data_IF_068813429172
#
_entry.id   IF_068813429172
#
_cell.length_a   1.000
_cell.length_b   1.000
_cell.length_c   1.000
_cell.angle_alpha   90.00
_cell.angle_beta   90.00
_cell.angle_gamma   90.00
#
_symmetry.space_group_name_H-M   'P 1'
#
loop_
_entity.id
_entity.type
_entity.pdbx_description
1 polymer ?
#
# COMPACT_ATOMS: atom_id res chain seq x y z
N UNK A 1 -6.99 23.57 48.32
CA UNK A 1 -6.86 23.94 46.81
C UNK A 1 -5.97 23.34 45.90
N UNK A 2 -6.54 22.42 45.30
CA UNK A 2 -5.73 21.57 44.64
C UNK A 2 -5.32 21.91 43.35
N UNK A 3 -3.64 22.28 42.99
CA UNK A 3 -3.21 21.96 41.86
C UNK A 3 -3.61 21.44 40.78
N UNK A 4 -4.01 22.85 39.86
CA UNK A 4 -4.43 22.41 38.55
C UNK A 4 -3.41 23.13 37.40
N UNK A 5 -2.04 22.98 38.01
CA UNK A 5 -0.95 23.45 37.12
C UNK A 5 -0.20 22.34 36.32
N UNK A 6 -0.52 21.12 36.91
CA UNK A 6 -0.22 19.78 36.26
C UNK A 6 -0.61 19.11 35.48
N UNK A 7 -1.58 19.16 34.93
CA UNK A 7 -2.74 18.13 33.83
C UNK A 7 -2.36 18.69 32.77
N UNK A 8 -1.70 20.13 32.11
CA UNK A 8 -1.61 20.48 30.86
C UNK A 8 -0.23 20.22 29.87
N UNK A 9 0.77 19.72 30.43
CA UNK A 9 2.06 19.11 30.32
C UNK A 9 1.90 17.39 29.73
N UNK A 10 1.02 16.59 30.28
CA UNK A 10 0.67 15.47 29.95
C UNK A 10 0.65 15.31 28.77
N UNK A 11 1.50 14.00 27.84
CA UNK A 11 1.14 13.89 26.54
C UNK A 11 -0.62 13.35 26.85
N UNK A 12 -1.51 13.11 25.82
CA UNK A 12 -2.49 12.33 25.95
C UNK A 12 -2.64 11.45 25.72
N UNK A 13 -3.16 10.75 26.45
CA UNK A 13 -3.50 8.62 26.18
C UNK A 13 -4.10 8.69 24.42
N UNK A 14 -2.55 7.59 24.02
CA UNK A 14 -3.34 7.71 22.67
C UNK A 14 -2.93 6.24 22.17
N UNK A 15 -3.78 5.35 21.80
CA UNK A 15 -3.55 4.06 21.38
C UNK A 15 -3.99 3.88 19.80
N UNK A 16 -3.25 3.49 19.00
CA UNK A 16 -3.59 3.18 17.41
C UNK A 16 -3.59 1.32 17.38
N UNK A 17 -4.80 1.60 17.08
CA UNK A 17 -5.23 -0.12 16.68
C UNK A 17 -5.07 -0.40 15.12
N UNK A 18 -4.10 -1.42 15.21
CA UNK A 18 -3.65 -1.40 13.13
C UNK A 18 -3.71 -2.77 13.15
N UNK A 19 -3.86 -3.15 11.49
CA UNK A 19 -4.10 -4.76 11.19
C UNK A 19 -3.24 -5.40 11.63
N UNK A 20 -3.59 -6.25 12.44
CA UNK A 20 -2.19 -7.36 12.53
C UNK A 20 -2.06 -8.06 11.24
N UNK A 21 -0.49 -9.02 11.12
CA UNK A 21 0.22 -9.59 10.38
C UNK A 21 -0.48 -11.14 9.98
N UNK A 22 -0.22 -11.69 9.13
CA UNK A 22 -0.31 -13.08 8.97
C UNK A 22 -0.49 -14.35 10.11
N UNK A 23 0.63 -13.91 11.30
CA UNK A 23 0.78 -14.41 12.27
C UNK A 23 0.02 -14.26 13.74
N UNK A 24 -0.76 -12.63 13.73
CA UNK A 24 -1.25 -12.45 13.73
C UNK A 24 -0.80 -11.33 15.52
N UNK A 25 0.45 -11.17 15.31
CA UNK A 25 1.06 -10.79 16.15
C UNK A 25 2.05 -9.49 15.49
N UNK A 26 2.33 -9.69 14.48
CA UNK A 26 3.15 -8.21 13.57
C UNK A 26 2.41 -7.02 12.96
N UNK A 27 2.97 -6.34 12.45
CA UNK A 27 2.15 -5.55 11.58
C UNK A 27 1.47 -6.31 10.38
N UNK A 28 0.44 -5.74 10.07
CA UNK A 28 -0.18 -6.00 8.57
C UNK A 28 -0.27 -5.37 7.56
N UNK A 29 -0.32 -5.98 6.27
CA UNK A 29 -0.49 -4.76 5.55
C UNK A 29 -1.83 -4.05 5.30
N UNK A 30 -1.57 -2.86 5.97
CA UNK A 30 -2.48 -1.69 5.55
C UNK A 30 -1.84 -0.74 5.45
N UNK A 31 -2.19 0.47 3.96
CA UNK A 31 -1.67 1.44 3.99
C UNK A 31 -2.20 2.92 4.75
N UNK A 32 -3.04 3.02 5.08
CA UNK A 32 -3.79 3.45 6.45
C UNK A 32 -3.53 3.61 7.45
N UNK A 33 -3.23 1.95 8.39
CA UNK A 33 -2.59 1.94 9.39
C UNK A 33 -1.31 2.55 9.22
N UNK A 34 -0.43 2.54 8.97
CA UNK A 34 0.64 2.35 8.47
C UNK A 34 0.55 4.50 8.09
N UNK A 35 -0.34 4.93 7.83
CA UNK A 35 -0.54 6.37 7.36
C UNK A 35 -0.63 7.12 9.20
N UNK A 36 -1.70 6.28 9.50
CA UNK A 36 -1.47 7.14 11.08
C UNK A 36 -0.67 6.88 11.95
N UNK A 37 0.20 5.82 11.82
CA UNK A 37 1.41 4.92 12.73
C UNK A 37 2.39 6.63 12.33
N UNK A 38 2.87 6.70 11.07
CA UNK A 38 3.55 7.80 10.03
C UNK A 38 3.22 9.27 11.02
N UNK A 39 1.76 9.92 10.94
CA UNK A 39 1.19 10.85 11.59
C UNK A 39 1.86 11.12 12.86
N UNK A 40 1.60 10.01 13.88
CA UNK A 40 1.35 9.72 15.52
C UNK A 40 3.39 10.19 15.66
N UNK A 41 3.83 9.44 14.94
CA UNK A 41 5.66 9.15 15.13
C UNK A 41 5.87 10.94 14.53
N UNK A 42 5.58 11.36 13.59
CA UNK A 42 5.86 12.62 13.07
C UNK A 42 5.79 13.94 13.95
N UNK A 43 4.32 13.55 14.90
CA UNK A 43 3.81 14.31 15.60
C UNK A 43 4.60 14.60 16.98
N UNK A 44 5.82 13.23 17.30
CA UNK A 44 6.57 13.09 18.29
C UNK A 44 5.72 12.68 19.91
N UNK A 45 4.51 12.66 19.74
CA UNK A 45 3.85 12.07 21.19
C UNK A 45 3.91 10.76 21.67
N UNK A 46 4.15 10.07 22.66
CA UNK A 46 3.96 9.26 23.27
C UNK A 46 2.46 8.02 22.67
N UNK A 47 2.53 7.28 22.18
CA UNK A 47 1.39 6.36 21.46
C UNK A 47 1.47 5.02 21.71
N UNK A 48 0.67 4.21 22.37
CA UNK A 48 0.88 2.38 22.02
C UNK A 48 0.10 2.48 20.55
N UNK A 49 1.09 0.99 20.18
CA UNK A 49 0.34 0.39 19.02
C UNK A 49 -0.64 -1.11 19.22
N UNK A 50 -1.71 -1.27 19.09
CA UNK A 50 -1.87 -2.76 19.35
C UNK A 50 -2.26 -2.78 17.96
N UNK A 51 -2.02 -4.41 17.56
CA UNK A 51 -1.74 -5.01 16.18
C UNK A 51 -3.58 -5.47 16.82
N UNK A 52 -4.38 -6.08 15.97
CA UNK A 52 -5.76 -6.83 15.86
C UNK A 52 -5.61 -7.27 14.88
N UNK A 53 -5.53 -8.97 14.71
CA UNK A 53 -6.27 -10.09 14.63
C UNK A 53 -7.98 -9.88 13.85
N UNK A 54 -7.89 -9.74 12.77
CA UNK A 54 -9.27 -9.67 12.55
C UNK A 54 -10.10 -11.72 12.24
N UNK A 55 -8.80 -12.68 12.56
CA UNK A 55 -9.98 -13.83 12.80
C UNK A 55 -10.10 -14.21 14.24
N UNK A 56 -9.26 -13.37 15.12
CA UNK A 56 -9.42 -13.64 16.81
C UNK A 56 -9.50 -12.34 17.14
N UNK A 57 -10.71 -11.99 17.16
CA UNK A 57 -10.93 -10.46 17.71
C UNK A 57 -11.22 -10.49 19.29
N UNK A 58 -10.16 -10.14 19.90
CA UNK A 58 -10.44 -9.87 21.59
C UNK A 58 -11.69 -9.61 21.76
N UNK A 59 -12.44 -10.16 23.05
CA UNK A 59 -13.96 -9.29 23.65
C UNK A 59 -13.78 -8.14 23.98
N UNK A 60 -12.20 -7.69 24.23
CA UNK A 60 -12.20 -6.44 25.12
C UNK A 60 -12.62 -5.42 23.56
N UNK A 61 -11.78 -5.75 22.55
CA UNK A 61 -11.86 -5.01 21.34
C UNK A 61 -13.64 -4.90 20.63
N UNK A 62 -13.95 -6.09 20.53
CA UNK A 62 -15.79 -6.09 20.30
C UNK A 62 -16.39 -4.93 20.89
N UNK A 63 -15.96 -4.82 22.83
CA UNK A 63 -16.78 -4.07 23.01
C UNK A 63 -16.03 -2.58 23.45
N UNK A 64 -15.42 -2.12 22.83
CA UNK A 64 -14.45 -1.06 22.29
C UNK A 64 -14.96 -0.18 21.08
N UNK A 65 -15.15 -0.99 20.20
CA UNK A 65 -15.69 -0.54 18.79
C UNK A 65 -16.01 -2.05 17.72
N UNK A 66 -17.28 -1.91 18.64
CA UNK A 66 -18.12 -3.01 17.87
C UNK A 66 -18.54 -2.69 15.68
N UNK A 67 -18.27 -3.90 15.19
CA UNK A 67 -17.77 -3.94 14.24
C UNK A 67 -17.01 -3.05 13.10
N UNK A 68 -16.26 -2.29 14.07
CA UNK A 68 -15.09 -1.64 13.20
C UNK A 68 -13.97 -2.64 12.90
N UNK A 69 -13.88 -2.40 11.97
CA UNK A 69 -11.85 -2.78 11.39
C UNK A 69 -10.96 -1.89 11.56
N UNK A 70 -9.61 -1.98 11.54
CA UNK A 70 -8.73 -1.38 11.98
C UNK A 70 -8.14 -0.55 10.30
N UNK A 71 -7.80 0.37 10.22
CA UNK A 71 -7.60 0.99 11.63
C UNK A 71 -8.10 1.82 12.32
N UNK A 72 -8.30 2.40 13.63
CA UNK A 72 -9.22 2.89 14.43
C UNK A 72 -8.05 3.43 15.60
N UNK A 73 -8.11 4.54 16.13
CA UNK A 73 -7.65 5.46 17.46
C UNK A 73 -8.77 5.32 18.55
N UNK A 74 -7.62 5.39 20.11
CA UNK A 74 -8.64 5.69 20.76
C UNK A 74 -7.78 6.98 21.11
N UNK A 75 -8.39 8.16 21.35
CA UNK A 75 -7.50 9.55 21.92
C UNK A 75 -8.58 9.84 23.59
N UNK A 76 -7.71 9.76 24.94
CA UNK A 76 -8.80 10.12 25.99
C UNK A 76 -9.60 9.60 25.77
N UNK A 77 -9.67 8.19 25.90
CA UNK A 77 -10.63 7.18 25.92
C UNK A 77 -11.52 7.30 24.98
N UNK A 78 -11.58 7.91 24.14
CA UNK A 78 -12.78 8.59 22.78
C UNK A 78 -12.52 7.51 21.73
N UNK A 79 -13.15 6.80 21.37
CA UNK A 79 -13.21 5.98 20.08
C UNK A 79 -13.42 6.84 18.50
N UNK A 80 -12.20 7.03 17.94
CA UNK A 80 -12.23 7.41 16.51
C UNK A 80 -12.02 6.49 15.36
N UNK A 81 -13.19 6.54 14.06
CA UNK A 81 -13.06 5.98 13.31
C UNK A 81 -12.55 6.82 11.98
N UNK A 82 -12.58 6.13 11.06
CA UNK A 82 -12.16 6.85 9.92
C UNK A 82 -11.24 7.13 9.61
N UNK A 83 -10.19 7.39 8.62
CA UNK A 83 -8.51 7.56 8.98
C UNK A 83 -8.89 9.19 8.59
N UNK A 84 -9.38 10.02 7.73
CA UNK A 84 -9.24 11.30 7.43
C UNK A 84 -9.67 11.87 8.29
N UNK A 85 -10.80 11.32 9.32
CA UNK A 85 -11.37 12.31 10.45
C UNK A 85 -10.34 11.64 11.61
N UNK A 86 -9.65 10.71 11.68
CA UNK A 86 -8.87 10.86 12.61
C UNK A 86 -7.61 11.54 12.14
N UNK A 87 -7.28 11.67 11.05
CA UNK A 87 -5.80 13.07 10.82
C UNK A 87 -6.17 14.08 10.82
N UNK A 88 -7.50 14.60 10.35
CA UNK A 88 -8.04 15.79 11.13
C UNK A 88 -7.89 16.26 12.30
N UNK A 89 -8.39 15.62 13.26
CA UNK A 89 -8.78 15.18 14.61
C UNK A 89 -6.95 15.34 15.22
N UNK A 90 -6.13 14.44 14.66
CA UNK A 90 -5.05 14.60 15.45
C UNK A 90 -4.14 16.04 14.60
N UNK A 91 -4.67 16.25 13.34
CA UNK A 91 -3.66 17.28 13.29
C UNK A 91 -4.42 18.68 13.97
N UNK A 92 -5.37 18.97 14.55
CA UNK A 92 -6.95 19.65 15.92
C UNK A 92 -5.59 20.05 16.87
N UNK A 93 -5.55 18.35 17.64
CA UNK A 93 -5.41 18.39 18.70
C UNK A 93 -3.81 18.47 19.35
N UNK A 94 -3.58 17.77 18.47
CA UNK A 94 -1.80 17.68 18.37
C UNK A 94 -1.16 19.01 17.97
N UNK A 95 -1.37 20.56 18.11
CA UNK A 95 -1.06 21.73 17.03
C UNK A 95 -0.05 22.32 18.18
N UNK A 96 0.46 23.31 17.49
CA UNK A 96 1.84 23.89 18.67
C UNK A 96 1.08 24.49 19.11
N UNK A 97 2.34 25.37 20.27
CA UNK A 97 3.36 25.07 20.04
C UNK A 97 3.90 23.72 20.41
N UNK A 98 3.36 22.85 21.33
CA UNK A 98 4.09 21.76 21.35
C UNK A 98 4.08 20.63 20.61
N UNK A 99 3.57 20.49 19.62
CA UNK A 99 3.56 19.28 18.66
C UNK A 99 3.87 20.22 17.40
N UNK A 100 4.38 20.07 16.25
CA UNK A 100 4.73 20.03 14.99
C UNK A 100 3.47 20.09 13.88
N UNK A 101 3.04 20.75 12.91
CA UNK A 101 2.08 21.01 12.06
C UNK A 101 2.40 20.54 11.39
N UNK A 102 2.08 19.56 10.61
CA UNK A 102 2.05 18.15 9.65
C UNK A 102 1.42 18.52 8.11
N UNK A 103 -0.13 20.04 8.12
CA UNK A 103 -0.28 20.19 7.40
C UNK A 103 0.46 20.28 6.37
N UNK A 104 0.12 20.28 5.10
CA UNK A 104 1.16 21.10 4.03
C UNK A 104 0.81 22.23 3.38
N UNK A 105 1.58 22.75 2.84
CA UNK A 105 1.36 24.63 2.96
C UNK A 105 0.88 24.17 1.59
N UNK A 106 1.40 23.87 0.03
CA UNK A 106 0.99 23.54 -0.93
C UNK A 106 -0.69 22.93 -1.19
N UNK A 107 -1.32 23.55 -1.78
CA UNK A 107 -2.50 22.44 -1.52
C UNK A 107 -2.69 21.51 -2.90
N UNK A 108 -1.20 21.57 -3.74
CA UNK A 108 -1.47 20.70 -4.70
C UNK A 108 -0.44 19.63 -4.34
N UNK A 109 0.39 19.26 -3.32
CA UNK A 109 0.94 18.30 -2.33
C UNK A 109 0.16 17.47 -1.69
N UNK A 110 -1.50 17.83 -1.15
CA UNK A 110 -2.54 16.51 -0.84
C UNK A 110 -3.13 15.89 -2.02
N UNK A 111 -3.14 16.18 -3.21
CA UNK A 111 -3.52 15.90 -4.86
C UNK A 111 -2.56 15.28 -5.33
N UNK A 112 -1.44 15.12 -5.51
CA UNK A 112 0.05 14.73 -5.84
C UNK A 112 -0.29 13.37 -5.70
N UNK A 113 -0.09 12.58 -7.18
CA UNK A 113 -0.34 10.95 -6.86
C UNK A 113 -1.71 9.94 -6.09
N UNK A 114 -2.76 11.24 -6.46
CA UNK A 114 -3.89 10.41 -5.47
C UNK A 114 -4.26 9.48 -6.39
N UNK A 115 -4.48 9.52 -7.83
CA UNK A 115 -5.01 8.19 -8.78
C UNK A 115 -4.03 7.28 -8.46
N UNK A 116 -2.75 7.12 -8.35
CA UNK A 116 -1.48 5.91 -8.64
C UNK A 116 -2.70 4.45 -7.98
N UNK A 117 -2.74 4.82 -6.74
CA UNK A 117 -3.08 3.61 -6.20
C UNK A 117 -4.43 2.47 -6.89
N UNK A 118 -5.35 3.72 -7.32
CA UNK A 118 -6.36 3.56 -7.87
C UNK A 118 -5.97 2.56 -9.33
N UNK A 119 -5.47 3.04 -10.27
CA UNK A 119 -4.59 2.89 -11.02
C UNK A 119 -3.74 1.50 -11.21
N UNK A 120 -2.66 1.64 -10.14
CA UNK A 120 -2.24 0.11 -9.72
C UNK A 120 -3.29 -1.15 -9.28
N UNK A 121 -4.77 -0.59 -8.27
CA UNK A 121 -5.24 -1.71 -8.02
C UNK A 121 -6.15 -2.34 -9.22
N UNK A 122 -6.40 -1.59 -10.15
CA UNK A 122 -7.27 -1.71 -11.55
C UNK A 122 -5.69 -2.80 -12.48
N UNK A 123 -4.48 -2.11 -12.12
CA UNK A 123 -3.36 -3.04 -13.08
C UNK A 123 -3.32 -4.42 -12.10
N UNK A 124 -2.87 -4.62 -11.09
CA UNK A 124 -3.08 -5.97 -10.20
C UNK A 124 -3.91 -6.79 -10.43
N UNK A 125 -5.30 -6.44 -9.91
CA UNK A 125 -6.46 -7.18 -10.39
C UNK A 125 -6.61 -7.36 -10.94
N UNK A 126 -5.93 -6.84 -12.46
CA UNK A 126 -6.49 -7.90 -14.04
C UNK A 126 -5.71 -8.69 -14.41
N UNK A 127 -6.55 -9.70 -14.92
CA UNK A 127 -6.56 -11.00 -15.12
C UNK A 127 -6.77 -10.92 -17.13
N UNK A 128 -7.28 -10.03 -17.33
CA UNK A 128 -7.78 -9.79 -19.10
C UNK A 128 -6.38 -9.48 -19.73
N UNK A 129 -5.37 -10.59 -20.75
CA UNK A 129 -4.39 -10.13 -21.35
C UNK A 129 -4.80 -8.66 -22.01
N UNK A 130 -5.54 -8.43 -22.82
CA UNK A 130 -6.03 -7.54 -23.79
C UNK A 130 -5.77 -6.39 -23.19
N UNK A 131 -6.44 -6.16 -21.90
CA UNK A 131 -6.24 -4.76 -20.66
C UNK A 131 -5.21 -4.51 -20.03
N UNK A 132 -3.57 -5.37 -20.30
CA UNK A 132 -2.54 -5.26 -19.29
C UNK A 132 -2.00 -4.25 -20.09
N UNK A 133 -1.99 -3.64 -21.16
CA UNK A 133 -1.29 -2.97 -21.76
C UNK A 133 -1.60 -1.17 -21.32
N UNK A 134 -2.78 -1.16 -21.72
CA UNK A 134 -3.73 -0.43 -21.55
C UNK A 134 -3.26 0.25 -20.12
N UNK A 135 -3.44 -0.59 -19.08
CA UNK A 135 -3.71 -0.18 -17.00
C UNK A 135 -2.68 -0.04 -17.07
N UNK A 136 -1.42 -0.78 -17.48
CA UNK A 136 0.15 -0.15 -17.39
C UNK A 136 0.36 1.29 -17.78
N UNK A 137 -0.01 1.77 -19.06
CA UNK A 137 0.07 2.82 -19.47
C UNK A 137 -0.73 3.71 -18.56
N UNK A 138 -1.91 4.03 -18.37
CA UNK A 138 -2.46 4.31 -17.19
C UNK A 138 -1.59 4.28 -15.43
N UNK A 139 -1.06 3.33 -15.29
CA UNK A 139 -0.10 3.78 -14.21
C UNK A 139 0.92 4.29 -14.17
N UNK A 140 1.32 4.15 -15.19
CA UNK A 140 2.56 5.06 -15.64
C UNK A 140 2.62 6.71 -15.78
N UNK A 141 1.32 6.92 -16.86
CA UNK A 141 0.99 8.14 -16.64
C UNK A 141 0.86 8.95 -15.43
N UNK A 142 0.24 7.97 -14.65
CA UNK A 142 -0.22 8.53 -13.48
C UNK A 142 1.20 8.74 -12.16
N UNK A 143 2.18 7.68 -12.44
CA UNK A 143 3.06 7.79 -11.91
C UNK A 143 4.29 8.84 -12.69
N UNK A 144 3.93 9.11 -14.03
CA UNK A 144 4.86 10.39 -14.54
C UNK A 144 4.24 12.00 -14.28
N UNK A 145 3.19 11.97 -13.74
CA UNK A 145 2.62 13.15 -13.58
C UNK A 145 3.35 13.66 -11.83
N UNK A 146 2.89 12.66 -11.37
CA UNK A 146 3.89 12.35 -9.74
C UNK A 146 5.29 13.37 -9.96
N UNK A 147 6.26 12.55 -10.73
CA UNK A 147 7.51 12.54 -11.30
C UNK A 147 7.31 13.93 -11.82
N UNK A 148 6.53 14.60 -12.18
CA UNK A 148 6.46 15.97 -13.22
C UNK A 148 6.25 17.23 -11.86
N UNK A 149 5.29 16.83 -10.70
CA UNK A 149 5.03 17.54 -10.14
C UNK A 149 6.24 17.58 -9.09
N UNK A 150 6.78 16.38 -8.32
CA UNK A 150 8.23 16.69 -7.77
C UNK A 150 9.57 17.18 -8.40
N UNK A 151 9.50 17.27 -9.65
CA UNK A 151 10.79 17.65 -10.40
C UNK A 151 10.52 19.26 -10.45
N UNK A 152 9.25 19.62 -10.81
CA UNK A 152 8.82 21.19 -10.70
C UNK A 152 9.02 21.76 -9.05
N UNK A 153 9.61 23.20 -9.37
CA UNK A 153 10.25 23.72 -8.00
C UNK A 153 8.54 24.47 -7.78
N UNK A 154 8.59 23.94 -6.05
CA UNK A 154 7.58 24.46 -4.97
C UNK A 154 7.42 26.14 -4.62
N UNK A 155 6.50 27.00 -4.87
CA UNK A 155 6.31 28.11 -4.65
C UNK A 155 7.39 28.70 -3.60
N UNK A 156 8.04 27.82 -2.51
CA UNK A 156 9.15 28.28 -1.44
C UNK A 156 10.54 28.11 -2.02
N UNK A 157 10.37 27.53 -2.89
CA UNK A 157 11.85 27.07 -3.14
C UNK A 157 12.44 28.29 -4.52
N UNK A 158 10.98 28.91 -5.36
CA UNK A 158 11.31 29.87 -6.52
C UNK A 158 11.20 31.18 -5.59
N UNK A 159 10.62 31.40 -4.70
CA UNK A 159 10.61 32.73 -3.36
C UNK A 159 12.44 32.80 -2.92
N UNK A 160 12.60 31.62 -3.23
CA UNK A 160 14.52 31.44 -2.22
C UNK A 160 15.01 31.35 -3.44
N UNK A 161 14.82 31.83 -4.54
CA UNK A 161 15.70 32.26 -5.92
C UNK A 161 15.85 31.23 -7.07
N UNK A 162 15.07 30.09 -6.98
CA UNK A 162 15.67 29.07 -7.62
C UNK A 162 14.57 29.40 -8.85
N UNK A 163 15.07 28.87 -10.04
CA UNK A 163 14.34 29.64 -11.52
C UNK A 163 13.35 28.26 -11.88
N UNK A 164 12.58 28.47 -12.29
CA UNK A 164 11.55 27.62 -12.89
C UNK A 164 11.66 26.72 -13.90
N UNK A 165 12.95 26.88 -14.21
CA UNK A 165 13.58 26.00 -15.32
C UNK A 165 14.59 25.16 -15.04
N UNK A 166 14.97 25.39 -13.66
CA UNK A 166 15.55 24.63 -12.67
C UNK A 166 15.34 23.70 -12.36
N UNK A 167 15.53 22.14 -11.74
CA UNK A 167 14.53 20.84 -11.34
C UNK A 167 14.85 21.23 -10.14
N UNK A 168 13.82 20.66 -9.39
CA UNK A 168 13.16 20.41 -7.77
C UNK A 168 14.20 20.12 -7.09
N UNK A 169 15.30 20.38 -5.68
CA UNK A 169 16.04 19.49 -4.96
C UNK A 169 15.04 18.89 -3.90
N UNK A 170 14.01 19.47 -3.67
CA UNK A 170 13.49 19.35 -2.14
C UNK A 170 13.02 17.75 -1.99
N UNK A 171 13.07 17.55 -1.00
CA UNK A 171 13.20 15.89 -0.22
C UNK A 171 11.92 14.83 -0.23
N UNK A 172 10.81 15.90 -0.35
CA UNK A 172 9.76 15.39 -0.33
C UNK A 172 8.43 16.32 -0.95
N UNK A 173 6.85 16.00 -0.89
CA UNK A 173 6.33 16.56 -1.83
C UNK A 173 5.91 17.97 -1.69
N UNK A 174 6.15 18.55 -0.44
CA UNK A 174 5.96 19.66 -0.16
C UNK A 174 7.05 20.51 0.75
N UNK A 175 8.02 19.80 0.62
CA UNK A 175 9.46 20.32 1.06
C UNK A 175 10.56 19.38 1.18
N UNK A 176 11.30 19.88 2.28
CA UNK A 176 12.15 19.19 2.61
C UNK A 176 12.21 18.31 4.51
N UNK A 177 10.88 18.65 5.13
CA UNK A 177 9.99 17.87 5.96
C UNK A 177 9.17 16.63 5.38
N UNK A 178 8.77 15.89 5.95
CA UNK A 178 7.37 15.21 5.80
C UNK A 178 6.42 16.02 6.26
N UNK A 179 5.28 15.34 5.17
CA UNK A 179 4.01 16.35 5.39
C UNK A 179 2.82 14.84 6.00
N UNK A 180 1.31 15.26 6.09
CA UNK A 180 0.15 14.30 5.81
C UNK A 180 0.44 13.86 4.56
N UNK A 181 0.08 14.99 3.92
CA UNK A 181 0.70 14.23 2.25
C UNK A 181 1.55 13.21 2.07
N UNK A 182 2.59 12.81 2.80
CA UNK A 182 3.62 12.44 2.23
C UNK A 182 3.40 10.83 3.19
N UNK A 183 2.72 10.95 4.32
CA UNK A 183 2.08 9.95 5.06
C UNK A 183 0.72 9.13 4.43
N UNK A 184 -0.03 10.05 3.82
CA UNK A 184 -0.90 9.53 2.92
C UNK A 184 -0.73 8.72 1.33
N UNK A 185 0.20 8.95 0.80
CA UNK A 185 1.17 8.47 -0.60
C UNK A 185 2.30 7.55 -0.46
N UNK A 186 3.34 7.46 0.76
CA UNK A 186 4.18 6.64 0.66
C UNK A 186 4.14 5.58 1.39
N UNK A 187 2.85 4.89 2.02
CA UNK A 187 2.45 3.70 2.14
C UNK A 187 2.27 2.80 1.07
N UNK A 188 1.40 3.62 -0.12
CA UNK A 188 0.66 3.37 -1.00
C UNK A 188 1.47 3.01 -1.91
N UNK A 189 2.38 3.72 -2.21
CA UNK A 189 3.89 3.68 -3.30
C UNK A 189 4.64 2.55 -2.65
N UNK A 190 4.92 2.03 -1.46
CA UNK A 190 5.49 1.19 -0.91
C UNK A 190 4.69 -0.44 -1.62
N UNK A 191 3.40 -0.26 -1.51
CA UNK A 191 2.75 -1.57 -1.52
C UNK A 191 2.96 -1.87 -3.20
N UNK A 192 2.84 -0.61 -4.02
CA UNK A 192 2.54 -0.51 -5.51
C UNK A 192 4.36 -1.30 -5.84
N UNK A 193 5.00 -1.10 -5.11
CA UNK A 193 6.78 -1.42 -5.46
C UNK A 193 6.94 -2.63 -5.27
N UNK A 194 6.46 -3.25 -4.16
CA UNK A 194 6.58 -4.90 -3.64
C UNK A 194 5.58 -5.79 -4.77
N UNK A 195 3.99 -5.49 -4.43
CA UNK A 195 3.44 -6.03 -4.94
C UNK A 195 3.43 -6.40 -6.93
N UNK A 196 3.84 -4.95 -7.57
CA UNK A 196 4.13 -5.10 -8.66
C UNK A 196 4.93 -5.76 -9.30
N UNK A 197 5.87 -5.59 -8.72
CA UNK A 197 7.50 -6.57 -8.65
C UNK A 197 7.02 -7.92 -8.73
N UNK A 198 6.32 -8.28 -7.74
CA UNK A 198 6.03 -10.23 -7.35
C UNK A 198 5.38 -10.63 -8.17
N UNK A 199 4.35 -9.56 -8.29
CA UNK A 199 3.12 -10.44 -9.64
C UNK A 199 3.33 -10.19 -10.90
N UNK A 200 3.56 -9.31 -11.33
CA UNK A 200 3.62 -8.48 -12.36
C UNK A 200 5.19 -8.32 -13.04
N UNK A 201 5.66 -8.53 -12.64
CA UNK A 201 7.44 -7.99 -12.66
C UNK A 201 7.66 -7.05 -13.39
N UNK A 202 6.28 -5.79 -12.66
CA UNK A 202 6.90 -4.37 -13.00
C UNK A 202 7.92 -3.90 -11.95
N UNK A 203 8.61 -2.61 -12.45
CA UNK A 203 9.07 -1.33 -11.83
C UNK A 203 9.04 -0.28 -12.13
N UNK A 204 8.93 0.62 -11.42
CA UNK A 204 9.06 1.77 -11.64
C UNK A 204 9.89 2.54 -12.70
N UNK A 205 9.48 3.27 -13.81
CA UNK A 205 10.35 3.25 -14.75
C UNK A 205 11.57 4.33 -14.16
N UNK A 206 12.81 3.73 -14.48
CA UNK A 206 14.05 4.53 -13.95
C UNK A 206 14.79 5.67 -14.61
N UNK A 207 13.69 6.32 -15.26
CA UNK A 207 13.89 7.71 -15.74
C UNK A 207 12.84 8.63 -15.43
N UNK A 208 12.20 8.24 -14.10
CA UNK A 208 11.12 8.87 -13.05
C UNK A 208 11.99 9.22 -11.75
N UNK A 209 13.10 10.56 -12.42
CA UNK A 209 14.16 10.82 -11.48
C UNK A 209 13.68 11.33 -9.80
N UNK A 210 12.34 12.11 -9.80
CA UNK A 210 11.74 12.70 -8.92
C UNK A 210 11.01 11.32 -7.99
N UNK A 211 10.52 10.67 -8.74
CA UNK A 211 9.56 9.79 -7.88
C UNK A 211 11.23 8.83 -7.19
N UNK A 212 11.72 8.56 -8.00
CA UNK A 212 13.21 7.54 -7.25
C UNK A 212 14.02 8.67 -6.35
N UNK A 213 14.28 9.56 -6.51
CA UNK A 213 14.95 10.64 -5.41
C UNK A 213 13.58 10.36 -4.10
N UNK A 214 12.38 10.89 -4.41
CA UNK A 214 11.37 11.18 -3.58
C UNK A 214 11.32 9.59 -2.30
N UNK A 215 11.37 8.03 -3.41
CA UNK A 215 11.44 6.93 -2.53
C UNK A 215 12.51 6.86 -1.87
N UNK A 216 13.95 7.45 -2.38
CA UNK A 216 15.34 7.65 -1.89
C UNK A 216 15.16 8.03 -0.26
N UNK A 217 14.57 9.15 -0.27
CA UNK A 217 14.63 9.46 0.79
C UNK A 217 13.18 9.26 1.49
N UNK A 218 12.98 8.82 1.47
CA UNK A 218 11.74 8.00 2.39
C UNK A 218 12.56 6.91 2.68
N UNK A 219 13.18 6.09 2.22
CA UNK A 219 13.69 4.96 2.97
C UNK A 219 14.86 5.17 3.50
N UNK A 220 15.24 6.30 4.03
CA UNK A 220 16.09 7.11 4.83
C UNK A 220 15.65 7.31 5.75
N UNK A 221 14.19 7.58 6.17
CA UNK A 221 13.65 8.23 7.32
C UNK A 221 13.23 6.89 7.81
N UNK A 222 13.45 6.86 9.46
CA UNK A 222 13.17 5.60 10.46
C UNK A 222 11.79 5.93 10.05
N UNK A 223 10.85 7.00 10.72
CA UNK A 223 9.41 7.35 10.99
C UNK A 223 8.61 6.10 9.44
N UNK A 224 9.20 6.20 8.04
CA UNK A 224 8.40 5.32 6.69
C UNK A 224 8.90 3.77 7.10
N UNK A 225 10.45 3.84 7.62
CA UNK A 225 11.20 1.97 7.46
C UNK A 225 10.10 1.51 8.66
N UNK A 226 10.04 2.22 9.66
CA UNK A 226 9.89 1.50 11.04
C UNK A 226 8.43 1.02 11.21
N UNK A 227 7.88 1.72 10.15
CA UNK A 227 6.00 1.98 10.29
C UNK A 227 5.80 1.35 8.91
N UNK A 228 6.70 0.19 7.99
CA UNK A 228 6.60 -0.79 7.41
C UNK A 228 6.35 -1.80 7.61
N UNK A 229 4.85 -2.71 7.25
CA UNK A 229 4.95 -4.11 7.50
C UNK A 229 6.43 -4.35 6.36
N UNK A 230 6.74 -6.38 7.12
CA UNK A 230 7.38 -7.10 6.01
C UNK A 230 7.06 -6.73 4.80
N UNK A 231 7.55 -7.14 3.87
CA UNK A 231 7.90 -7.17 2.38
C UNK A 231 6.58 -8.69 1.90
N UNK A 232 6.70 -9.83 2.89
CA UNK A 232 6.30 -11.10 2.87
C UNK A 232 4.67 -10.70 3.34
N UNK A 233 4.45 -9.79 4.18
CA UNK A 233 2.97 -9.54 4.38
C UNK A 233 2.43 -9.29 3.57
N UNK A 234 3.25 -8.32 3.09
CA UNK A 234 2.17 -7.13 1.95
C UNK A 234 2.11 -8.31 0.51
N UNK A 235 3.16 -8.96 0.35
CA UNK A 235 2.98 -10.02 -0.92
C UNK A 235 1.60 -10.87 -0.76
N UNK A 236 1.73 -11.83 0.36
CA UNK A 236 0.36 -12.60 0.85
C UNK A 236 -1.04 -12.01 1.07
N UNK A 237 -0.79 -10.34 1.46
CA UNK A 237 -2.70 -9.96 1.36
C UNK A 237 -2.96 -9.56 -0.12
N UNK A 238 -1.89 -9.58 -1.47
CA UNK A 238 -2.15 -9.46 -2.55
C UNK A 238 -2.19 -10.89 -3.43
N UNK A 239 -1.85 -12.20 -2.31
CA UNK A 239 -1.94 -13.23 -3.39
C UNK A 239 -3.02 -13.61 -4.26
N UNK A 240 -4.61 -13.78 -3.33
CA UNK A 240 -5.59 -13.96 -3.84
C UNK A 240 -6.00 -13.03 -5.27
N UNK A 241 -5.63 -11.76 -5.29
CA UNK A 241 -6.33 -10.83 -5.58
C UNK A 241 -5.10 -10.50 -6.94
N UNK A 242 -3.95 -11.10 -7.36
CA UNK A 242 -2.94 -10.53 -8.06
C UNK A 242 -3.36 -11.27 -8.78
N UNK A 243 -3.52 -12.33 -9.72
CA UNK A 243 -4.38 -13.48 -10.23
C UNK A 243 -3.71 -13.47 -11.59
N UNK A 244 -2.91 -14.45 -11.98
CA UNK A 244 -1.97 -14.89 -13.12
C UNK A 244 -2.92 -14.39 -14.47
N UNK A 245 -2.43 -13.06 -15.28
CA UNK A 245 -2.95 -13.09 -16.59
C UNK A 245 -3.54 -14.16 -17.61
N UNK A 246 -4.65 -14.58 -18.22
CA UNK A 246 -5.05 -15.77 -18.25
C UNK A 246 -4.37 -15.78 -19.55
N UNK A 247 -4.17 -17.21 -20.05
CA UNK A 247 -3.18 -17.33 -21.55
C UNK A 247 -4.43 -16.81 -22.83
N UNK A 248 -3.92 -16.11 -23.08
CA UNK A 248 -4.46 -15.73 -25.03
C UNK A 248 -4.74 -16.76 -25.42
N UNK A 249 -5.91 -17.49 -25.58
CA UNK A 249 -6.45 -18.54 -26.02
C UNK A 249 -6.61 -18.35 -27.15
N UNK A 250 -5.37 -19.38 -28.16
CA UNK A 250 -5.52 -18.89 -29.35
C UNK A 250 -6.12 -20.14 -29.67
N UNK A 251 -7.81 -19.64 -30.17
CA UNK A 251 -8.58 -19.89 -30.92
C UNK A 251 -8.07 -20.45 -32.27
N UNK A 252 -7.50 -21.97 -31.97
CA UNK A 252 -7.59 -22.85 -33.22
C UNK A 252 -8.23 -22.54 -34.15
N UNK A 253 -8.55 -21.55 -34.93
CA UNK A 253 -9.43 -21.88 -35.92
C UNK A 253 -9.54 -23.24 -36.30
N UNK A 254 -10.53 -23.96 -36.30
CA UNK A 254 -10.95 -25.02 -37.13
C UNK A 254 -11.07 -24.27 -38.41
N UNK A 255 -10.34 -24.50 -39.22
CA UNK A 255 -9.95 -24.88 -40.61
C UNK A 255 -11.02 -26.04 -40.86
N UNK A 256 -11.97 -25.85 -41.61
CA UNK A 256 -13.23 -26.70 -42.14
C UNK A 256 -12.19 -27.17 -43.21
N UNK A 257 -12.41 -28.19 -43.52
CA UNK A 257 -11.82 -29.32 -45.05
C UNK A 257 -12.50 -28.92 -45.92
N UNK A 258 -12.79 -28.61 -47.03
CA UNK A 258 -12.91 -28.49 -48.46
C UNK A 258 -11.80 -29.03 -49.25
N UNK A 259 -11.82 -30.28 -50.14
CA UNK A 259 -10.71 -31.03 -50.35
C UNK A 259 -10.36 -30.68 -51.50
N UNK A 260 -9.33 -31.30 -52.60
CA UNK A 260 -8.92 -31.90 -53.28
C UNK A 260 -8.02 -30.98 -54.67
N UNK A 261 -6.55 -31.17 -54.49
CA UNK A 261 -5.52 -31.13 -55.60
C UNK A 261 -4.52 -31.41 -55.49
N UNK A 262 -3.62 -32.43 -55.96
CA UNK A 262 -2.69 -33.45 -56.49
C UNK A 262 -1.74 -32.42 -56.73
N UNK A 263 -0.72 -32.21 -56.52
CA UNK A 263 0.79 -32.65 -56.92
C UNK A 263 1.99 -31.78 -56.96
N UNK A 264 3.05 -31.95 -56.49
CA UNK A 264 4.47 -33.01 -56.65
C UNK A 264 5.57 -32.04 -55.67
N UNK A 265 6.38 -32.90 -54.92
CA UNK A 265 7.80 -33.48 -55.66
C UNK A 265 8.90 -32.25 -54.87
N UNK A 266 9.73 -32.77 -54.17
CA UNK A 266 10.68 -32.54 -54.15
C UNK A 266 10.98 -31.83 -52.12
N UNK A 267 11.91 -31.89 -51.39
CA UNK A 267 13.22 -33.06 -51.36
C UNK A 267 13.28 -33.62 -49.99
N UNK A 268 14.47 -34.17 -49.51
CA UNK A 268 14.42 -35.29 -48.36
C UNK A 268 15.82 -34.44 -47.79
N UNK A 269 15.91 -34.65 -46.54
CA UNK A 269 16.77 -35.23 -45.45
C UNK A 269 16.76 -34.89 -44.03
N UNK A 270 16.20 -36.20 -43.38
CA UNK A 270 16.99 -36.86 -42.63
C UNK A 270 18.42 -36.61 -41.73
N UNK A 271 17.94 -36.13 -40.48
CA UNK A 271 18.79 -37.40 -39.83
C UNK A 271 19.87 -37.08 -38.94
N UNK A 272 20.49 -36.68 -37.60
CA UNK A 272 21.03 -37.02 -36.90
C UNK A 272 22.16 -36.78 -36.21
N UNK A 273 22.05 -36.99 -34.39
CA UNK A 273 22.98 -36.73 -33.54
C UNK A 273 24.51 -36.42 -33.38
N UNK A 274 24.84 -35.55 -32.37
CA UNK A 274 24.53 -36.17 -31.07
C UNK A 274 25.71 -35.24 -30.37
N UNK A 275 25.60 -35.25 -28.82
CA UNK A 275 26.62 -35.44 -27.89
C UNK A 275 27.98 -33.82 -27.58
N UNK A 276 27.47 -32.95 -26.12
CA UNK A 276 28.19 -33.57 -25.54
C UNK A 276 29.85 -33.40 -25.07
N UNK A 277 30.20 -32.63 -23.93
CA UNK A 277 31.16 -32.73 -23.12
C UNK A 277 31.54 -31.53 -22.54
N UNK A 278 31.43 -30.63 -21.41
CA UNK A 278 32.13 -31.00 -19.81
C UNK A 278 33.00 -30.45 -19.97
N UNK A 279 33.34 -29.91 -18.57
CA UNK A 279 34.35 -29.21 -17.23
C UNK A 279 34.41 -27.69 -16.85
N UNK A 280 34.09 -27.58 -15.60
CA UNK A 280 34.05 -28.15 -14.64
C UNK A 280 35.02 -26.79 -13.97
N UNK A 281 34.12 -26.64 -12.61
CA UNK A 281 34.89 -25.99 -11.08
C UNK A 281 33.83 -25.46 -9.96
N UNK A 282 34.01 -27.08 -8.82
CA UNK A 282 33.79 -26.69 -7.54
C UNK A 282 34.27 -25.55 -7.11
N UNK A 283 33.30 -25.20 -6.16
CA UNK A 283 33.72 -24.75 -4.69
C UNK A 283 32.74 -24.70 -3.61
N UNK A 284 32.98 -25.61 -2.61
CA UNK A 284 32.79 -26.28 -1.59
C UNK A 284 32.56 -24.38 -0.38
N UNK A 285 31.39 -24.49 0.02
CA UNK A 285 31.61 -23.69 1.45
C UNK A 285 31.06 -24.55 2.61
N UNK A 286 31.38 -25.47 3.36
CA UNK A 286 31.08 -25.93 4.69
C UNK A 286 30.56 -25.26 5.61
N UNK A 287 29.48 -24.65 5.83
CA UNK A 287 29.21 -24.30 7.49
C UNK A 287 28.05 -25.04 8.10
N UNK A 288 28.24 -25.85 9.07
CA UNK A 288 27.65 -26.67 9.90
C UNK A 288 26.96 -25.85 11.00
N UNK A 289 25.55 -25.80 11.74
CA UNK A 289 25.08 -25.96 12.73
C UNK A 289 23.91 -26.96 13.08
N UNK A 290 23.90 -27.65 13.92
CA UNK A 290 23.45 -28.97 14.38
C UNK A 290 21.60 -28.93 14.83
N UNK A 291 21.15 -29.83 13.96
CA UNK A 291 19.74 -30.63 14.33
C UNK A 291 20.04 -30.88 16.10
N UNK A 292 18.50 -30.34 16.26
CA UNK A 292 17.92 -31.15 17.30
C UNK A 292 16.85 -32.12 17.60
N UNK A 293 16.81 -33.40 17.70
CA UNK A 293 15.56 -34.13 16.89
C UNK A 293 15.29 -34.43 19.05
N UNK A 294 13.81 -34.77 19.12
CA UNK A 294 13.39 -35.90 19.81
C UNK A 294 11.66 -35.78 19.48
N UNK A 295 10.84 -37.26 19.93
CA UNK A 295 10.75 -37.69 18.68
C UNK A 295 8.59 -37.82 19.24
N UNK A 296 8.52 -38.27 17.97
CA UNK A 296 7.02 -38.12 18.21
C UNK A 296 6.67 -39.88 19.15
N UNK A 297 5.22 -39.86 19.56
CA UNK A 297 4.62 -41.17 19.60
C UNK A 297 3.37 -40.54 19.19
N UNK A 298 3.13 -42.19 18.23
CA UNK A 298 2.17 -42.52 17.51
C UNK A 298 0.86 -42.61 18.13
N UNK A 299 -0.21 -42.66 17.98
CA UNK A 299 -1.81 -43.62 17.96
C UNK A 299 -2.30 -43.53 16.78
N UNK A 300 -2.88 -43.89 15.97
CA UNK A 300 -4.20 -43.98 14.90
C UNK A 300 -5.38 -44.04 15.34
N UNK A 301 -6.38 -43.85 14.15
CA UNK A 301 -7.68 -44.43 14.04
C UNK A 301 -8.30 -43.69 12.80
N UNK A 302 -8.88 -44.65 11.90
CA UNK A 302 -8.81 -45.04 11.02
C UNK A 302 -10.68 -44.05 10.53
N UNK A 303 -11.18 -43.00 9.89
CA UNK A 303 -12.28 -43.72 8.90
C UNK A 303 -12.51 -42.27 8.18
N UNK A 304 -12.53 -43.35 7.10
CA UNK A 304 -13.08 -42.48 5.85
C UNK A 304 -14.31 -42.26 5.54
N UNK A 305 -14.87 -41.00 4.69
CA UNK A 305 -16.07 -40.01 4.65
C UNK A 305 -15.78 -39.01 3.49
N UNK A 306 -17.09 -39.43 2.23
CA UNK A 306 -16.86 -38.89 0.91
C UNK A 306 -17.54 -37.24 1.19
N UNK A 307 -16.74 -36.39 0.56
CA UNK A 307 -17.39 -35.13 -0.24
C UNK A 307 -18.58 -34.84 0.25
N UNK A 308 -18.53 -33.08 0.67
CA UNK A 308 -19.64 -32.29 0.44
C UNK A 308 -18.94 -30.46 0.02
N UNK A 309 -19.12 -30.24 -0.85
CA UNK A 309 -19.38 -28.66 -1.83
C UNK A 309 -18.66 -27.89 -1.08
N UNK A 310 -17.24 -27.41 -1.38
CA UNK A 310 -16.98 -25.92 -1.52
C UNK A 310 -18.14 -24.78 -1.82
N UNK A 311 -18.44 -24.31 -0.48
CA UNK A 311 -18.86 -22.83 -0.95
C UNK A 311 -17.90 -22.24 -0.70
N UNK A 312 -18.02 -21.26 -2.06
CA UNK A 312 -16.88 -19.76 -2.44
C UNK A 312 -17.08 -19.37 -0.97
N UNK A 313 -16.17 -18.96 -0.61
CA UNK A 313 -15.78 -18.37 0.76
C UNK A 313 -16.08 -16.79 0.36
N UNK A 314 -16.42 -16.26 1.17
CA UNK A 314 -17.21 -14.67 0.96
C UNK A 314 -16.25 -13.84 1.33
N UNK A 315 -15.94 -12.82 0.55
CA UNK A 315 -14.64 -11.87 0.83
C UNK A 315 -14.78 -11.52 2.06
N UNK A 316 -13.67 -10.87 2.27
CA UNK A 316 -13.70 -9.95 3.78
C UNK A 316 -14.37 -8.86 3.07
N UNK A 317 -15.29 -7.89 3.80
CA UNK A 317 -15.74 -6.43 3.61
C UNK A 317 -14.71 -5.40 3.06
N UNK A 318 -13.31 -5.74 3.97
CA UNK A 318 -12.67 -4.68 3.55
C UNK A 318 -12.07 -4.23 2.33
N UNK A 319 -11.89 -5.15 1.01
CA UNK A 319 -11.71 -4.53 -0.19
C UNK A 319 -12.86 -4.18 -0.83
N UNK A 320 -14.22 -4.25 0.02
CA UNK A 320 -15.38 -3.51 -1.17
C UNK A 320 -15.65 -2.15 -0.99
N UNK A 321 -15.13 -1.36 0.22
CA UNK A 321 -15.10 -0.36 0.52
C UNK A 321 -13.86 0.13 0.13
N UNK A 322 -12.70 -0.07 -0.73
CA UNK A 322 -11.52 0.44 -1.31
C UNK A 322 -11.87 1.09 -2.64
N UNK A 323 -13.42 1.31 -3.21
CA UNK A 323 -13.53 2.22 -4.75
C UNK A 323 -14.61 2.93 -4.32
N UNK A 324 -15.59 3.07 -3.08
CA UNK A 324 -16.99 3.60 -2.73
C UNK A 324 -15.97 5.13 -2.23
N UNK A 325 -14.86 4.82 -1.40
CA UNK A 325 -14.61 6.44 -0.42
C UNK A 325 -14.18 7.45 -1.77
N UNK A 326 -13.53 7.16 -2.54
CA UNK A 326 -13.05 7.99 -3.66
C UNK A 326 -14.08 8.83 -4.38
N UNK A 327 -15.42 9.17 -3.99
CA UNK A 327 -15.85 10.12 -5.02
C UNK A 327 -16.82 10.41 -4.25
N UNK A 328 -16.80 11.77 -2.60
CA UNK A 328 -17.40 12.58 -2.59
C UNK A 328 -16.80 13.97 -3.08
N UNK A 329 -17.87 14.62 -3.82
CA UNK A 329 -16.64 15.65 -4.40
C UNK A 329 -17.35 17.04 -2.93
N UNK A 330 -16.41 17.54 -2.55
CA UNK A 330 -16.52 18.74 -1.82
C UNK A 330 -17.23 19.94 -1.78
N UNK A 331 -18.57 19.68 -0.85
CA UNK A 331 -19.79 20.71 -1.49
C UNK A 331 -19.33 21.73 -0.71
N UNK A 332 -18.78 22.56 -1.25
CA UNK A 332 -18.45 24.16 -0.87
C UNK A 332 -20.00 24.50 -0.16
N UNK A 333 -20.29 24.29 1.09
CA UNK A 333 -20.86 25.13 1.89
C UNK A 333 -20.53 26.93 1.85
N UNK A 334 -21.07 27.59 0.89
CA UNK A 334 -21.16 28.99 0.86
C UNK A 334 -21.96 29.39 2.03
N UNK A 335 -21.03 29.76 3.68
CA UNK A 335 -21.58 30.45 4.46
C UNK A 335 -22.17 31.92 3.93
N UNK A 336 -23.50 32.16 3.73
CA UNK A 336 -24.08 33.60 3.10
C UNK A 336 -24.34 34.48 4.86
N UNK A 337 -23.72 35.56 5.15
CA UNK A 337 -24.16 36.37 6.38
C UNK A 337 -25.07 36.85 6.80
N UNK A 338 -26.07 36.34 7.67
CA UNK A 338 -27.49 36.67 8.34
C UNK A 338 -27.58 38.73 8.38
N UNK A 339 -28.76 38.40 8.04
CA UNK A 339 -28.59 40.40 8.21
C UNK A 339 -28.63 40.60 9.33
N UNK A 340 -28.19 41.91 9.48
CA UNK A 340 -27.98 42.76 11.15
C UNK A 340 -29.95 43.14 10.86
N UNK A 341 -30.25 42.30 12.05
CA UNK A 341 -31.32 43.08 12.71
C UNK A 341 -31.52 44.50 13.34
N UNK A 342 -31.25 45.57 12.87
CA UNK A 342 -31.43 47.18 13.22
C UNK A 342 -32.77 46.96 13.97
N UNK A 343 -32.36 46.93 15.68
CA UNK A 343 -33.93 47.62 16.26
C UNK A 343 -33.15 49.05 17.21
N UNK A 344 -33.44 50.17 16.68
CA UNK A 344 -33.58 51.94 16.85
C UNK A 344 -33.56 52.69 16.35
#
# INVERSE_FOLDING_TARGET
MTDTAGEEDRDPDIELFVKAGSDGEAIGNCPFSQRLFMILWLKGVVFNVTTVDLKRKPADLHNLAPGTNPPFLTFKEEVLTDVNKIEEYLEQMLAPPKYPKLAPKNRDSNTAGIDIFAKFSAYVKNTRPDKNRALEQALNKALMKLDEYLMSPVPEEVQKGRHHEEPSTRKYLDGDELTLADCNLLPKLHVLKVVAKKYRNYEIPSDLKGVWRYLGNAYERDEFINTCPADEEIELAYRDVAKRLGKCGTRRRSLSSHGVGRASAGARACIVCARALSRGCSRRFHLSLSLNTSPRTTDGGSSAGCSRRDRPSEMPLSDQNELQEEVQPVRQMSCTPAPDNQSS
#
